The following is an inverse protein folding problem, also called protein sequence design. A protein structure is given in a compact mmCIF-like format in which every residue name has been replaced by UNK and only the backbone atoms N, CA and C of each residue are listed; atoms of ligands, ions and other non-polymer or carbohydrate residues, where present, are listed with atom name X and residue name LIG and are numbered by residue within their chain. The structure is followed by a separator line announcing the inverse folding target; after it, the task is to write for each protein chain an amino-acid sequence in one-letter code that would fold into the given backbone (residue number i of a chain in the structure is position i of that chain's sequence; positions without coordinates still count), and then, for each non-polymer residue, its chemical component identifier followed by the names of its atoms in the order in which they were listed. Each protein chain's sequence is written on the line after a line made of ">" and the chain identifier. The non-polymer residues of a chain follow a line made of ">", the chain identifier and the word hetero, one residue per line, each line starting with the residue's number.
data_IF_818172902446
#
_entry.id   IF_818172902446
#
_cell.length_a   1.000
_cell.length_b   1.000
_cell.length_c   1.000
_cell.angle_alpha   90.00
_cell.angle_beta   90.00
_cell.angle_gamma   90.00
#
_symmetry.space_group_name_H-M   'P 1'
#
loop_
_entity.id
_entity.type
_entity.pdbx_description
1 polymer ?
#
# COMPACT_ATOMS: atom_id res chain seq x y z
N UNK A 1 -9.27 -10.55 10.17
CA UNK A 1 -7.90 -9.80 9.18
C UNK A 1 -7.09 -10.77 8.70
N UNK A 2 -7.33 -11.26 7.64
CA UNK A 2 -6.00 -11.67 6.98
C UNK A 2 -5.28 -10.90 6.49
N UNK A 3 -4.07 -10.48 6.33
CA UNK A 3 -3.11 -9.82 6.27
C UNK A 3 -1.51 -10.67 5.60
N UNK A 4 -1.61 -10.31 4.01
CA UNK A 4 -0.66 -11.59 3.41
C UNK A 4 0.48 -10.13 2.75
N UNK A 5 2.06 -10.30 3.28
CA UNK A 5 2.69 -9.25 2.74
C UNK A 5 3.55 -10.28 1.86
N UNK A 6 3.64 -9.48 0.62
CA UNK A 6 4.64 -10.00 -0.79
C UNK A 6 5.46 -8.59 -1.18
N UNK A 7 6.78 -9.00 -1.81
CA UNK A 7 7.32 -8.46 -2.37
C UNK A 7 6.91 -7.47 -3.71
N UNK A 8 7.53 -6.85 -3.98
CA UNK A 8 6.04 -6.22 -5.28
C UNK A 8 7.07 -6.69 -6.41
N UNK A 9 6.10 -7.07 -7.47
CA UNK A 9 6.69 -7.52 -8.65
C UNK A 9 7.50 -6.22 -9.61
N UNK A 10 8.38 -6.21 -10.64
CA UNK A 10 8.98 -5.58 -11.40
C UNK A 10 7.97 -4.46 -11.97
N UNK A 11 6.78 -4.91 -12.52
CA UNK A 11 5.87 -4.14 -12.75
C UNK A 11 5.17 -2.85 -12.11
N UNK A 12 5.17 -3.54 -10.79
CA UNK A 12 5.15 -2.55 -9.86
C UNK A 12 6.00 -1.73 -9.23
N UNK A 13 6.70 -1.94 -9.42
CA UNK A 13 8.05 -1.37 -9.32
C UNK A 13 8.72 0.38 -10.23
N UNK A 14 8.39 -0.63 -11.15
CA UNK A 14 8.15 0.55 -12.45
C UNK A 14 6.81 1.70 -12.61
N UNK A 15 6.19 1.21 -11.44
CA UNK A 15 4.61 1.47 -11.48
C UNK A 15 4.88 3.02 -10.19
N UNK A 16 5.43 2.36 -9.40
CA UNK A 16 5.80 3.47 -8.56
C UNK A 16 6.99 4.24 -8.76
N UNK A 17 7.80 3.70 -9.12
CA UNK A 17 9.20 4.83 -10.09
C UNK A 17 8.53 6.00 -10.64
N UNK A 18 7.13 5.82 -11.70
CA UNK A 18 6.99 6.79 -12.36
C UNK A 18 6.03 7.71 -12.00
N UNK A 19 5.51 7.31 -10.39
CA UNK A 19 5.00 8.10 -9.74
C UNK A 19 5.51 8.54 -8.46
N UNK A 20 6.97 8.79 -9.04
CA UNK A 20 8.41 9.19 -7.89
C UNK A 20 7.82 8.83 -6.75
N UNK A 21 7.69 7.70 -6.09
CA UNK A 21 7.37 7.23 -4.96
C UNK A 21 8.29 5.93 -4.72
N UNK A 22 9.63 6.19 -3.51
CA UNK A 22 10.55 6.05 -2.99
C UNK A 22 10.62 4.74 -1.82
N UNK A 23 11.38 4.38 -1.66
CA UNK A 23 11.37 3.58 0.00
C UNK A 23 11.31 2.04 -0.48
N UNK A 24 11.10 1.75 1.16
CA UNK A 24 10.80 -0.14 0.77
C UNK A 24 9.34 -0.46 0.79
N UNK A 25 8.56 -0.39 -0.51
CA UNK A 25 7.58 -0.96 -0.91
C UNK A 25 7.11 -2.49 -0.89
N UNK A 26 5.78 -2.81 -0.19
CA UNK A 26 5.38 -3.53 -0.39
C UNK A 26 3.82 -4.08 -0.74
N UNK A 27 3.61 -4.87 -1.12
CA UNK A 27 2.05 -5.59 -1.87
C UNK A 27 1.54 -6.29 -0.87
N UNK A 28 0.58 -5.46 -0.14
CA UNK A 28 -0.61 -6.42 1.01
C UNK A 28 -1.96 -6.45 0.48
N UNK A 29 -2.07 -7.76 0.33
CA UNK A 29 -3.33 -8.57 0.05
C UNK A 29 -4.36 -8.26 1.90
N UNK A 30 -5.65 -8.10 1.42
CA UNK A 30 -6.14 -8.24 3.00
C UNK A 30 -7.79 -7.47 2.92
N UNK A 31 -8.79 -7.76 3.35
CA UNK A 31 -10.06 -7.55 3.04
C UNK A 31 -10.35 -6.43 3.35
N UNK A 32 -11.47 -5.74 2.88
CA UNK A 32 -12.31 -4.26 2.74
C UNK A 32 -11.37 -3.21 1.97
N UNK A 33 -12.03 -1.94 2.37
CA UNK A 33 -11.95 -1.08 1.35
C UNK A 33 -10.83 0.24 2.23
N UNK A 34 -9.57 0.30 0.91
CA UNK A 34 -8.72 0.91 1.94
C UNK A 34 -8.40 1.95 0.45
N UNK A 35 -8.12 3.21 1.11
CA UNK A 35 -7.81 5.07 0.34
C UNK A 35 -6.29 5.10 0.23
N UNK A 36 -5.57 4.93 -0.97
CA UNK A 36 -4.16 5.66 -0.58
C UNK A 36 -4.43 7.07 -0.68
N UNK A 37 -3.12 7.24 -0.51
CA UNK A 37 -3.19 9.24 -0.04
C UNK A 37 -3.66 9.75 -1.35
N UNK A 38 -4.38 10.38 -0.88
CA UNK A 38 -4.71 11.76 -1.89
C UNK A 38 -4.02 12.40 -1.56
N UNK A 39 -2.86 13.00 -2.27
CA UNK A 39 -2.18 14.77 -1.55
C UNK A 39 -2.95 16.02 -1.91
N UNK A 40 -3.53 16.11 -2.89
CA UNK A 40 -4.50 17.24 -3.36
C UNK A 40 -5.79 16.93 -2.13
N UNK A 41 -6.02 16.23 -2.00
CA UNK A 41 -7.67 16.00 -1.08
C UNK A 41 -7.14 15.72 0.05
N UNK A 42 -5.82 16.03 0.84
CA UNK A 42 -5.03 15.13 2.27
C UNK A 42 -6.06 14.11 2.96
N UNK A 43 -6.71 13.37 1.85
CA UNK A 43 -7.72 12.29 2.25
C UNK A 43 -7.10 10.90 1.82
N UNK A 44 -7.18 10.06 2.90
CA UNK A 44 -6.97 8.80 3.11
C UNK A 44 -5.29 8.30 3.70
N UNK A 45 -4.38 7.56 3.23
CA UNK A 45 -3.41 7.34 3.99
C UNK A 45 -3.79 6.64 4.94
N UNK A 46 -4.29 5.05 4.81
CA UNK A 46 -4.31 4.00 5.32
C UNK A 46 -3.10 3.92 5.95
N UNK A 47 -2.86 3.11 7.78
CA UNK A 47 -1.81 2.82 8.15
C UNK A 47 -2.20 1.21 8.22
N UNK A 48 -1.02 0.28 7.91
CA UNK A 48 -1.25 -1.29 8.15
C UNK A 48 0.41 -1.16 9.42
N UNK A 49 -0.15 -0.99 10.64
CA UNK A 49 1.05 -1.83 11.62
C UNK A 49 0.66 -3.21 11.71
N UNK A 50 2.06 -3.32 11.69
CA UNK A 50 2.52 -5.48 11.39
C UNK A 50 3.82 -5.40 12.14
N UNK A 51 3.35 -5.67 13.52
CA UNK A 51 4.23 -5.76 14.40
C UNK A 51 4.67 -4.35 14.63
N UNK A 52 6.00 -4.30 14.23
CA UNK A 52 6.71 -2.99 15.52
C UNK A 52 6.94 -1.51 13.99
N UNK A 53 6.25 -2.33 12.94
CA UNK A 53 6.42 -1.62 11.38
C UNK A 53 5.17 -1.07 11.20
N UNK A 54 5.43 0.04 10.29
CA UNK A 54 4.71 1.16 10.25
C UNK A 54 4.58 0.91 8.64
N UNK A 55 3.53 0.67 7.88
CA UNK A 55 3.03 0.93 6.45
C UNK A 55 2.32 1.84 5.94
N UNK A 56 2.49 2.91 5.17
CA UNK A 56 1.03 3.84 4.85
C UNK A 56 0.99 4.03 3.28
N UNK A 57 -0.59 3.01 3.20
CA UNK A 57 -1.02 3.01 1.54
C UNK A 57 -0.63 4.39 0.81
N UNK A 58 0.06 3.96 -0.32
CA UNK A 58 0.39 4.57 -1.17
C UNK A 58 -0.53 4.73 -2.43
N UNK A 59 -0.32 3.24 -2.87
CA UNK A 59 -1.53 3.39 -4.04
C UNK A 59 -2.93 1.80 -3.93
N UNK A 60 -3.74 1.79 -4.93
CA UNK A 60 -4.54 0.48 -3.90
C UNK A 60 -4.96 0.19 -5.87
N UNK A 61 -4.03 -0.85 -6.48
CA UNK A 61 -3.81 -1.00 -7.34
C UNK A 61 -5.81 -2.39 -7.79
N UNK A 62 -5.55 -2.94 -6.95
CA UNK A 62 -6.83 -3.77 -7.46
C UNK A 62 -8.17 -3.84 -5.59
N UNK A 63 -9.55 -3.36 -6.12
CA UNK A 63 -10.50 -3.19 -4.56
C UNK A 63 -11.90 -4.59 -5.38
N UNK A 64 -12.21 -5.10 -4.90
CA UNK A 64 -12.56 -6.63 -5.28
C UNK A 64 -13.93 -6.73 -3.96
N UNK A 65 -14.80 -7.29 -3.70
CA UNK A 65 -15.62 -7.31 -2.91
C UNK A 65 -15.23 -8.28 -1.74
N UNK A 66 -14.46 -9.27 -1.96
CA UNK A 66 -13.55 -9.89 -1.15
C UNK A 66 -12.52 -9.62 -0.88
N UNK A 67 -11.60 -9.15 -1.37
CA UNK A 67 -10.29 -8.57 -1.32
C UNK A 67 -9.82 -7.62 -1.65
N UNK A 68 -8.79 -7.24 -1.26
CA UNK A 68 -7.97 -5.71 -1.89
C UNK A 68 -6.48 -5.22 -1.84
N UNK A 69 -5.83 -5.93 -2.76
CA UNK A 69 -4.43 -5.20 -3.15
C UNK A 69 -4.18 -4.22 -3.26
N UNK A 70 -3.10 -3.59 -1.65
CA UNK A 70 -2.40 -2.04 -1.77
C UNK A 70 -1.54 -2.29 -1.64
N UNK A 71 -0.86 -1.21 -2.11
CA UNK A 71 1.17 -1.47 -2.17
C UNK A 71 1.19 0.31 -0.94
N UNK A 72 1.84 -0.24 -0.22
CA UNK A 72 2.41 0.39 1.31
C UNK A 72 4.06 0.46 0.95
N UNK A 73 4.23 1.57 1.39
CA UNK A 73 5.67 2.28 1.90
C UNK A 73 5.67 2.47 3.57
N UNK A 74 6.73 1.35 3.70
CA UNK A 74 7.24 1.28 5.32
C UNK A 74 7.98 2.63 5.59
N UNK A 75 7.39 3.75 6.77
CA UNK A 75 7.33 4.38 7.48
C UNK A 75 8.67 4.27 8.55
N UNK A 76 9.19 4.78 8.45
CA UNK A 76 10.47 5.11 9.61
C UNK A 76 9.97 5.80 10.86
N UNK A 77 9.71 5.58 12.06
CA UNK A 77 9.34 6.25 12.75
C UNK A 77 10.76 7.09 13.27
#
# INVERSE_FOLDING_TARGET
>A
MMVQKQALSQADIRHMDNMNIQGVLVSIWTDGNWCGINRDRQQGGDKFVIGDETWLVVDVPEIWPDWTRVIACQQLT
#
